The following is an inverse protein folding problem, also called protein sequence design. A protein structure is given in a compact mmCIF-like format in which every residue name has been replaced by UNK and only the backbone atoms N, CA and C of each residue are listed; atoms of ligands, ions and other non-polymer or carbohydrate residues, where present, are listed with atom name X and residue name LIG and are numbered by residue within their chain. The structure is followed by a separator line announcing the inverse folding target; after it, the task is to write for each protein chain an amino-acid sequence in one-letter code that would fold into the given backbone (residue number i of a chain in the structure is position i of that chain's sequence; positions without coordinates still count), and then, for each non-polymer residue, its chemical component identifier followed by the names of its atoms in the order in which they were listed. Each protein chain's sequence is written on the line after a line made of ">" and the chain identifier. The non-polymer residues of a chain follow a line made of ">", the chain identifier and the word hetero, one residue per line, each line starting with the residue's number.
data_IF_749546002796
#
_entry.id   IF_749546002796
#
_cell.length_a   1.000
_cell.length_b   1.000
_cell.length_c   1.000
_cell.angle_alpha   90.00
_cell.angle_beta   90.00
_cell.angle_gamma   90.00
#
_symmetry.space_group_name_H-M   'P 1'
#
loop_
_entity.id
_entity.type
_entity.pdbx_description
1 polymer ?
#
# COMPACT_ATOMS: atom_id res chain seq x y z
N UNK A 1 28.22 -15.97 -11.16
CA UNK A 1 26.81 -15.99 -10.31
C UNK A 1 26.76 -17.64 -10.48
N UNK A 2 26.23 -18.12 -9.57
CA UNK A 2 25.24 -19.43 -9.22
C UNK A 2 23.87 -18.90 -10.35
N UNK A 3 23.37 -19.98 -11.28
CA UNK A 3 21.95 -20.12 -11.06
C UNK A 3 21.10 -19.84 -9.79
N UNK A 4 21.43 -20.03 -9.02
CA UNK A 4 20.84 -19.91 -7.38
C UNK A 4 21.05 -18.56 -6.98
N UNK A 5 22.19 -18.16 -7.09
CA UNK A 5 22.43 -16.42 -7.00
C UNK A 5 21.21 -15.42 -7.63
N UNK A 6 21.58 -16.18 -8.71
CA UNK A 6 20.70 -15.26 -10.22
C UNK A 6 19.16 -15.21 -9.44
N UNK A 7 18.84 -16.20 -9.07
CA UNK A 7 16.94 -16.53 -8.69
C UNK A 7 16.74 -16.07 -7.58
N UNK A 8 17.75 -16.06 -6.89
CA UNK A 8 17.33 -15.02 -5.73
C UNK A 8 17.17 -13.91 -5.41
N UNK A 9 17.99 -12.93 -6.35
CA UNK A 9 18.03 -11.86 -6.48
C UNK A 9 16.85 -11.40 -6.96
N UNK A 10 16.56 -12.30 -8.22
CA UNK A 10 14.97 -11.92 -8.92
C UNK A 10 13.88 -11.86 -7.69
N UNK A 11 13.90 -12.81 -7.06
CA UNK A 11 13.15 -13.69 -5.78
C UNK A 11 12.77 -12.01 -4.94
N UNK A 12 13.74 -11.58 -4.90
CA UNK A 12 14.22 -9.95 -3.94
C UNK A 12 13.73 -8.74 -4.33
N UNK A 13 14.21 -9.04 -5.82
CA UNK A 13 13.56 -7.49 -6.47
C UNK A 13 11.77 -7.80 -6.78
N UNK A 14 11.21 -9.06 -7.01
CA UNK A 14 9.66 -9.47 -7.09
C UNK A 14 8.99 -9.11 -5.94
N UNK A 15 9.40 -9.12 -4.58
CA UNK A 15 9.43 -8.43 -3.51
C UNK A 15 9.23 -7.22 -3.49
N UNK A 16 10.13 -6.69 -3.48
CA UNK A 16 10.11 -5.03 -3.85
C UNK A 16 9.17 -4.29 -4.83
N UNK A 17 9.02 -4.95 -6.02
CA UNK A 17 8.13 -4.41 -6.88
C UNK A 17 6.50 -4.97 -6.73
N UNK A 18 6.42 -5.80 -6.04
CA UNK A 18 5.26 -6.87 -5.40
C UNK A 18 4.16 -5.67 -4.49
N UNK A 19 5.62 -5.60 -3.34
CA UNK A 19 5.57 -4.36 -2.45
C UNK A 19 4.58 -3.38 -2.80
N UNK A 20 5.58 -2.69 -3.72
CA UNK A 20 5.21 -1.23 -4.36
C UNK A 20 4.01 -1.04 -4.91
N UNK A 21 3.68 -2.08 -6.14
CA UNK A 21 2.05 -2.29 -6.78
C UNK A 21 1.55 -1.95 -6.27
N UNK A 22 1.32 -3.03 -4.79
CA UNK A 22 0.35 -2.92 -4.04
C UNK A 22 -0.11 -1.53 -3.14
N UNK A 23 0.91 -1.53 -2.93
CA UNK A 23 1.16 0.39 -2.02
C UNK A 23 0.52 1.49 -3.29
N UNK A 24 1.12 1.07 -4.06
CA UNK A 24 0.34 2.43 -5.16
C UNK A 24 -0.68 2.26 -5.43
N UNK A 25 -1.71 0.87 -5.58
CA UNK A 25 -2.85 0.70 -5.89
C UNK A 25 -3.82 1.21 -4.63
N UNK A 26 -3.43 0.74 -3.35
CA UNK A 26 -3.76 1.15 -1.99
C UNK A 26 -4.01 2.61 -2.15
N UNK A 27 -2.73 3.58 -2.10
CA UNK A 27 -2.57 5.24 -2.07
C UNK A 27 -3.48 5.79 -3.12
N UNK A 28 -3.95 5.16 -4.51
CA UNK A 28 -4.58 5.58 -5.29
C UNK A 28 -5.74 5.33 -5.20
N UNK A 29 -6.44 4.35 -4.47
CA UNK A 29 -7.88 4.31 -4.05
C UNK A 29 -8.20 5.06 -2.63
N UNK A 30 -7.47 5.42 -1.57
CA UNK A 30 -7.57 6.53 -0.58
C UNK A 30 -7.36 7.76 -1.16
N UNK A 31 -6.79 8.21 -2.18
CA UNK A 31 -7.36 9.27 -2.69
C UNK A 31 -8.49 9.89 -3.18
N UNK A 32 -8.75 8.50 -4.05
CA UNK A 32 -10.27 8.70 -4.82
C UNK A 32 -11.35 8.50 -3.58
N UNK A 33 -11.26 7.92 -2.94
CA UNK A 33 -12.25 7.73 -1.71
C UNK A 33 -11.83 9.45 -0.91
N UNK A 34 -11.07 10.55 -0.85
CA UNK A 34 -11.11 11.15 -0.32
C UNK A 34 -11.67 12.19 -1.40
N UNK A 35 -11.36 12.22 -2.40
CA UNK A 35 -11.77 13.12 -3.67
C UNK A 35 -13.74 12.96 -3.57
N UNK A 36 -13.94 11.88 -3.52
CA UNK A 36 -15.30 11.20 -3.50
C UNK A 36 -16.41 11.86 -2.21
N UNK A 37 -15.17 12.00 -1.39
CA UNK A 37 -15.90 12.43 0.00
C UNK A 37 -15.87 14.08 -0.07
N UNK A 38 -15.11 14.77 -0.55
CA UNK A 38 -15.21 16.15 -1.34
C UNK A 38 -16.63 16.64 -2.31
N UNK A 39 -16.04 16.02 -3.37
CA UNK A 39 -17.51 16.19 -4.13
C UNK A 39 -18.96 15.48 -3.55
N UNK A 40 -19.17 15.26 -2.83
CA UNK A 40 -20.09 14.63 -2.03
C UNK A 40 -20.63 15.80 -0.92
N UNK A 41 -19.22 16.73 -0.74
CA UNK A 41 -20.01 17.62 0.19
C UNK A 41 -20.33 17.45 1.50
N UNK A 42 -19.11 16.48 2.06
CA UNK A 42 -18.44 15.96 3.24
C UNK A 42 -17.93 17.09 4.34
N UNK A 43 -18.40 17.66 5.35
CA UNK A 43 -17.45 17.96 6.10
C UNK A 43 -16.23 18.18 6.55
N UNK A 44 -15.34 18.98 5.92
CA UNK A 44 -13.86 18.74 6.28
C UNK A 44 -13.43 17.72 7.64
N UNK A 45 -14.11 18.65 8.99
CA UNK A 45 -13.96 17.63 10.34
C UNK A 45 -14.15 16.50 9.81
N UNK A 46 -15.27 15.77 9.41
CA UNK A 46 -15.59 14.33 9.26
C UNK A 46 -14.58 13.38 8.75
N UNK A 47 -13.70 14.17 7.41
CA UNK A 47 -13.16 13.43 6.56
C UNK A 47 -11.84 13.26 7.25
N UNK A 48 -11.38 14.36 7.79
CA UNK A 48 -10.14 14.14 9.12
C UNK A 48 -10.34 12.70 9.79
N UNK A 49 -10.96 12.92 10.42
CA UNK A 49 -11.17 12.06 11.33
C UNK A 49 -11.65 10.65 10.65
N UNK A 50 -12.08 10.38 9.24
CA UNK A 50 -12.68 9.33 8.44
C UNK A 50 -11.49 8.48 7.81
N UNK A 51 -10.84 9.59 6.82
CA UNK A 51 -9.69 9.57 5.91
C UNK A 51 -8.51 8.11 6.81
N UNK A 52 -8.67 8.57 7.86
CA UNK A 52 -7.30 7.86 8.44
C UNK A 52 -7.55 6.22 9.04
N UNK A 53 -8.98 6.29 9.09
CA UNK A 53 -9.36 5.14 9.49
C UNK A 53 -9.84 4.29 8.25
N UNK A 54 -9.91 4.68 7.19
CA UNK A 54 -10.59 3.84 5.90
C UNK A 54 -9.44 3.60 5.63
N UNK A 55 -8.11 4.51 5.62
CA UNK A 55 -6.58 3.80 5.05
C UNK A 55 -6.18 2.59 5.58
N UNK A 56 -6.53 2.88 7.08
CA UNK A 56 -5.82 1.56 8.10
C UNK A 56 -6.45 0.06 8.00
N UNK A 57 -8.26 0.60 7.72
CA UNK A 57 -8.92 -0.57 7.52
C UNK A 57 -8.74 -1.23 5.92
N UNK A 58 -8.13 -0.16 4.42
CA UNK A 58 -7.91 -0.74 3.57
C UNK A 58 -6.61 -1.72 3.71
N UNK A 59 -5.14 -0.94 4.24
CA UNK A 59 -4.26 -1.34 4.40
C UNK A 59 -4.39 -3.04 4.87
N UNK A 60 -4.95 -2.94 6.45
CA UNK A 60 -5.14 -3.99 7.29
C UNK A 60 -6.13 -5.20 6.35
N UNK A 61 -6.96 -4.99 5.60
CA UNK A 61 -7.83 -6.12 5.01
C UNK A 61 -6.87 -6.68 3.61
N UNK A 62 -5.91 -5.97 3.08
CA UNK A 62 -5.38 -6.44 2.01
C UNK A 62 -4.34 -7.01 2.64
N UNK A 63 -3.55 -6.54 3.63
CA UNK A 63 -2.11 -7.30 4.12
C UNK A 63 -3.10 -8.70 5.09
N UNK A 64 -4.15 -8.76 5.22
CA UNK A 64 -4.74 -9.84 6.03
C UNK A 64 -5.23 -10.98 4.84
N UNK A 65 -6.01 -10.30 3.32
CA UNK A 65 -6.07 -11.37 2.39
C UNK A 65 -4.71 -11.86 1.95
N UNK A 66 -3.63 -10.73 1.81
CA UNK A 66 -2.41 -11.91 1.41
C UNK A 66 -2.28 -12.79 2.04
N UNK A 67 -1.98 -12.73 3.90
CA UNK A 67 -1.37 -13.27 4.46
C UNK A 67 -2.46 -14.54 4.58
N UNK A 68 -3.91 -14.53 4.17
CA UNK A 68 -4.54 -15.66 4.61
C UNK A 68 -4.27 -16.36 2.66
N UNK A 69 -3.61 -15.84 1.72
CA UNK A 69 -3.75 -16.34 0.79
C UNK A 69 -2.40 -17.09 0.52
N UNK A 70 -1.28 -16.69 1.27
CA UNK A 70 -0.23 -17.18 1.21
C UNK A 70 -0.66 -19.05 1.94
N UNK A 71 -0.94 -19.92 1.01
CA UNK A 71 -0.92 -21.36 1.61
C UNK A 71 0.66 -21.44 2.05
N UNK A 72 0.54 -21.58 3.79
CA UNK A 72 1.38 -22.22 4.02
C UNK A 72 1.91 -23.57 4.30
N UNK A 73 1.64 -24.50 3.15
CA UNK A 73 1.97 -25.60 2.96
C UNK A 73 3.76 -25.47 2.95
N UNK A 74 4.28 -25.68 3.71
CA UNK A 74 5.88 -25.93 3.89
C UNK A 74 6.34 -27.24 3.49
N UNK A 75 5.73 -27.62 2.20
CA UNK A 75 6.64 -28.82 1.15
C UNK A 75 7.46 -27.98 0.92
N UNK A 76 8.85 -28.67 1.35
CA UNK A 76 10.25 -28.00 1.34
C UNK A 76 11.13 -28.30 -0.07
N UNK A 77 10.02 -28.00 -0.90
CA UNK A 77 10.44 -27.38 -2.43
C UNK A 77 10.91 -26.03 -2.30
N UNK A 78 12.77 -26.51 -2.89
CA UNK A 78 13.36 -24.78 -2.41
C UNK A 78 12.70 -23.79 -3.28
N UNK A 79 13.07 -22.46 -3.02
CA UNK A 79 13.01 -20.84 -4.13
C UNK A 79 13.25 -21.31 -5.86
N UNK A 80 14.49 -22.71 -5.61
CA UNK A 80 15.01 -23.04 -7.09
C UNK A 80 13.92 -23.86 -7.80
N UNK A 81 12.58 -24.34 -6.85
CA UNK A 81 11.45 -25.46 -7.82
C UNK A 81 10.59 -24.29 -8.55
N UNK A 82 10.37 -23.02 -7.60
CA UNK A 82 9.08 -22.25 -7.96
C UNK A 82 9.62 -21.83 -9.15
N UNK A 83 8.51 -21.70 -10.12
CA UNK A 83 8.50 -21.04 -11.57
C UNK A 83 8.40 -19.41 -10.74
N UNK A 84 9.56 -18.76 -11.41
CA UNK A 84 9.22 -16.87 -11.17
C UNK A 84 7.84 -16.22 -12.17
N UNK A 85 6.92 -15.34 -11.49
CA UNK A 85 5.91 -15.42 -11.42
C UNK A 85 6.08 -14.27 -12.53
N UNK A 86 6.84 -14.03 -13.66
CA UNK A 86 6.87 -13.57 -14.82
C UNK A 86 5.88 -12.32 -15.19
N UNK A 87 4.76 -12.84 -15.21
CA UNK A 87 3.10 -11.90 -15.36
C UNK A 87 2.82 -11.06 -14.54
N UNK A 88 2.94 -11.77 -13.41
CA UNK A 88 2.40 -10.84 -12.36
C UNK A 88 3.75 -9.55 -11.40
N UNK A 89 4.99 -10.20 -11.88
CA UNK A 89 6.00 -8.91 -11.93
C UNK A 89 5.64 -7.87 -12.74
N UNK A 90 5.62 -8.47 -14.68
CA UNK A 90 5.25 -7.03 -15.31
C UNK A 90 4.04 -5.94 -15.08
N UNK A 91 2.97 -7.34 -14.45
CA UNK A 91 1.69 -6.18 -14.38
C UNK A 91 2.22 -5.33 -13.37
N UNK A 92 2.07 -5.74 -12.25
CA UNK A 92 2.58 -4.87 -10.95
C UNK A 92 3.74 -3.85 -11.44
N UNK A 93 5.06 -4.02 -11.96
CA UNK A 93 5.63 -3.08 -12.28
C UNK A 93 5.04 -2.09 -12.70
N UNK A 94 4.12 -2.37 -14.40
CA UNK A 94 3.72 -1.43 -14.77
C UNK A 94 2.59 -0.68 -14.33
N UNK A 95 1.58 -1.00 -13.21
CA UNK A 95 1.00 -0.74 -12.27
C UNK A 95 1.73 0.28 -11.55
N UNK A 96 2.45 0.04 -11.09
CA UNK A 96 3.62 1.08 -9.97
C UNK A 96 3.90 2.13 -10.71
N UNK A 97 4.66 2.27 -12.23
CA UNK A 97 4.88 3.36 -12.29
C UNK A 97 4.14 4.28 -13.02
N UNK A 98 3.02 3.89 -13.48
CA UNK A 98 1.21 4.59 -14.04
C UNK A 98 0.77 5.22 -13.14
N UNK A 99 0.37 4.64 -11.95
CA UNK A 99 -0.23 4.84 -10.45
C UNK A 99 0.15 6.05 -10.28
N UNK A 100 1.58 6.25 -9.53
CA UNK A 100 2.29 6.98 -8.73
C UNK A 100 2.55 8.25 -9.17
N UNK A 101 2.73 8.28 -10.20
CA UNK A 101 2.36 9.95 -11.21
C UNK A 101 0.92 10.19 -11.37
N UNK A 102 0.40 9.59 -11.52
CA UNK A 102 -1.70 9.84 -12.13
C UNK A 102 -2.08 10.05 -10.30
N UNK A 103 -1.27 9.45 -9.16
CA UNK A 103 -1.67 9.62 -7.98
C UNK A 103 -1.27 11.19 -7.99
N UNK A 104 -0.31 11.47 -8.20
CA UNK A 104 0.58 12.76 -7.54
C UNK A 104 -0.24 14.18 -8.17
N UNK A 105 -0.18 13.60 -9.76
CA UNK A 105 -0.92 14.74 -10.61
C UNK A 105 -2.52 14.74 -10.37
N UNK A 106 -3.28 13.79 -9.99
CA UNK A 106 -4.75 14.30 -9.57
C UNK A 106 -4.51 14.47 -7.95
N UNK A 107 -3.82 14.45 -7.23
CA UNK A 107 -3.74 14.90 -5.94
C UNK A 107 -3.53 16.88 -5.82
N UNK A 108 -2.73 16.76 -7.00
CA UNK A 108 -2.29 18.46 -7.02
C UNK A 108 -3.71 19.16 -7.91
N UNK A 109 -3.99 18.79 -8.96
CA UNK A 109 -5.23 18.95 -9.86
C UNK A 109 -6.49 19.35 -8.36
N UNK A 110 -6.48 18.51 -7.68
CA UNK A 110 -8.19 18.43 -6.21
C UNK A 110 -7.34 19.75 -5.81
N UNK A 111 -6.28 19.50 -5.30
CA UNK A 111 -5.72 20.87 -4.76
C UNK A 111 -5.75 22.44 -5.33
N UNK A 112 -5.72 22.21 -6.54
CA UNK A 112 -5.80 23.58 -7.68
C UNK A 112 -7.73 24.03 -7.82
N UNK A 113 -8.30 22.58 -7.92
CA UNK A 113 -9.77 23.29 -7.69
C UNK A 113 -9.96 23.50 -6.88
N UNK A 114 -10.20 22.89 -5.29
CA UNK A 114 -10.67 23.61 -4.01
C UNK A 114 -10.11 24.82 -3.54
N UNK A 115 -8.63 25.28 -4.36
CA UNK A 115 -8.49 26.64 -4.29
C UNK A 115 -8.81 27.65 -4.96
N UNK A 116 -9.46 27.21 -6.04
CA UNK A 116 -10.67 27.96 -6.75
C UNK A 116 -11.72 28.33 -6.27
N UNK A 117 -12.37 27.45 -5.26
CA UNK A 117 -13.62 27.71 -4.56
C UNK A 117 -13.37 27.96 -3.21
N UNK A 118 -12.13 28.95 -2.87
CA UNK A 118 -11.97 29.60 -1.58
C UNK A 118 -12.74 30.15 -1.24
N UNK A 119 -14.43 30.26 -1.57
CA UNK A 119 -15.31 30.92 -0.69
C UNK A 119 -15.65 30.09 0.00
N UNK A 120 -15.27 28.73 0.08
CA UNK A 120 -16.05 28.07 0.90
C UNK A 120 -15.17 27.36 2.07
N UNK A 121 -13.87 27.06 1.27
CA UNK A 121 -13.43 26.13 2.72
C UNK A 121 -11.76 27.09 3.10
N UNK A 122 -11.53 27.34 4.11
CA UNK A 122 -10.56 28.12 4.60
C UNK A 122 -9.15 27.34 4.41
N UNK A 123 -7.81 27.71 3.68
CA UNK A 123 -6.71 27.14 2.98
C UNK A 123 -5.97 26.14 4.02
N UNK A 124 -6.01 26.95 5.39
CA UNK A 124 -5.94 25.72 6.56
C UNK A 124 -6.46 25.08 7.16
N UNK A 125 -7.92 25.03 7.09
CA UNK A 125 -8.25 23.53 7.10
C UNK A 125 -8.32 22.86 5.87
N UNK A 126 -8.38 23.25 4.48
CA UNK A 126 -7.73 22.47 4.01
C UNK A 126 -6.70 21.21 3.64
N UNK A 127 -5.58 22.62 3.78
CA UNK A 127 -4.23 21.53 4.08
C UNK A 127 -3.85 20.55 5.58
N UNK A 128 -4.69 21.02 6.51
CA UNK A 128 -4.66 20.02 7.68
C UNK A 128 -5.25 19.17 7.10
N UNK A 129 -6.61 18.91 6.30
CA UNK A 129 -7.54 17.67 5.90
C UNK A 129 -6.49 17.28 5.22
N UNK A 130 -5.39 17.54 3.86
CA UNK A 130 -4.66 16.85 3.03
C UNK A 130 -3.04 16.08 3.92
N UNK A 131 -2.96 17.12 5.28
CA UNK A 131 -1.83 16.54 6.23
C UNK A 131 -2.97 15.36 6.86
N UNK A 132 -3.53 15.25 7.10
CA UNK A 132 -4.39 13.68 8.02
C UNK A 132 -4.34 12.54 6.91
N UNK A 133 -5.01 12.72 5.55
CA UNK A 133 -4.62 12.07 4.89
C UNK A 133 -3.24 11.44 4.53
N UNK A 134 -2.38 12.07 4.32
CA UNK A 134 -1.18 11.65 3.99
C UNK A 134 -0.40 11.15 5.18
N UNK A 135 -0.47 11.89 6.54
CA UNK A 135 -0.31 10.95 7.28
C UNK A 135 -1.20 9.69 7.68
N UNK A 136 -2.41 9.70 8.02
CA UNK A 136 -3.23 8.15 7.85
C UNK A 136 -2.27 6.91 7.01
N UNK A 137 -2.40 7.47 5.75
CA UNK A 137 -1.08 6.54 4.55
C UNK A 137 -0.45 6.11 5.26
N UNK A 138 0.70 7.04 5.78
CA UNK A 138 2.29 6.75 6.58
C UNK A 138 1.96 6.20 7.86
N UNK A 139 1.41 6.62 8.20
CA UNK A 139 1.13 5.39 9.95
C UNK A 139 0.54 4.07 9.40
N UNK A 140 -0.26 3.94 8.35
CA UNK A 140 -0.63 2.55 8.21
C UNK A 140 0.30 1.72 7.73
N UNK A 141 1.10 2.32 6.74
CA UNK A 141 2.32 1.52 6.12
C UNK A 141 3.20 0.86 7.52
N UNK A 142 3.27 1.99 8.34
CA UNK A 142 4.64 1.60 9.56
C UNK A 142 3.68 0.56 10.15
N UNK A 143 2.07 0.88 10.83
CA UNK A 143 2.06 -0.47 11.66
C UNK A 143 1.78 -1.66 10.74
N UNK A 144 1.48 -1.99 9.70
CA UNK A 144 1.59 -2.85 8.69
C UNK A 144 2.88 -3.11 8.67
N UNK A 145 4.06 -2.69 8.82
CA UNK A 145 5.67 -3.48 9.01
C UNK A 145 5.78 -3.79 10.01
N UNK A 146 5.36 -3.33 10.81
CA UNK A 146 5.29 -3.88 12.45
C UNK A 146 4.73 -5.02 12.86
N UNK A 147 3.16 -4.94 11.96
CA UNK A 147 2.48 -6.49 12.38
C UNK A 147 3.29 -7.42 11.67
N UNK A 148 3.74 -7.45 10.35
CA UNK A 148 4.04 -8.21 9.60
C UNK A 148 5.29 -8.70 10.12
N UNK A 149 6.63 -7.69 10.57
CA UNK A 149 7.32 -8.25 11.21
C UNK A 149 7.74 -9.43 12.43
N UNK A 150 6.29 -8.91 13.14
CA UNK A 150 6.14 -9.69 14.47
C UNK A 150 5.25 -10.95 14.10
N UNK A 151 4.56 -11.11 12.84
CA UNK A 151 4.17 -12.50 12.37
C UNK A 151 5.71 -13.15 11.87
N UNK A 152 6.19 -12.93 10.89
CA UNK A 152 7.45 -13.63 10.65
C UNK A 152 8.24 -13.89 11.16
N UNK A 153 9.00 -13.23 12.73
CA UNK A 153 9.50 -13.59 13.72
C UNK A 153 9.21 -14.55 14.52
N UNK A 154 7.64 -14.39 14.87
CA UNK A 154 6.76 -15.64 15.54
C UNK A 154 7.28 -16.79 14.47
N UNK A 155 6.68 -16.93 13.33
CA UNK A 155 7.12 -17.83 12.26
C UNK A 155 8.23 -18.60 12.48
N UNK A 156 9.78 -17.96 12.51
CA UNK A 156 10.80 -18.13 12.29
C UNK A 156 10.97 -18.73 13.55
N UNK A 157 10.86 -18.79 14.72
CA UNK A 157 11.02 -19.30 16.11
C UNK A 157 10.18 -20.55 15.75
N UNK A 158 9.11 -20.39 15.04
CA UNK A 158 8.53 -22.07 15.39
C UNK A 158 9.23 -22.66 14.55
N UNK A 159 9.74 -22.42 13.55
CA UNK A 159 10.59 -23.39 12.12
C UNK A 159 12.09 -23.94 13.04
N UNK A 160 12.42 -22.49 13.67
CA UNK A 160 13.64 -23.18 14.34
C UNK A 160 13.78 -24.30 15.80
N UNK A 161 12.26 -24.20 16.20
CA UNK A 161 11.80 -24.95 17.43
C UNK A 161 11.68 -26.48 16.50
N UNK A 162 11.13 -26.81 15.60
CA UNK A 162 10.69 -27.52 14.98
C UNK A 162 11.95 -28.51 14.16
N UNK A 163 13.23 -28.30 14.03
CA UNK A 163 14.65 -28.91 13.61
C UNK A 163 15.01 -29.03 14.68
#
# INVERSE_FOLDING_TARGET
>A
MTKENILLVLWIIFGFIFITGIDAILNFICYLIYFAQLEAGIPLGIINYSMPIITLLLYLSTTFLMLKNIKLDTNLSGIYLTRFPKRLFIVLGVISIFLIPITSKLSGLYTERLTIKETVYNSYEFLATYGWLTSGIYISRWIILIVLTIIFLKKLKLIENLN
#
